data_IF_538375247982
#
_entry.id   IF_538375247982
#
_cell.length_a   1.000
_cell.length_b   1.000
_cell.length_c   1.000
_cell.angle_alpha   90.00
_cell.angle_beta   90.00
_cell.angle_gamma   90.00
#
_symmetry.space_group_name_H-M   'P 1'
#
loop_
_entity.id
_entity.type
_entity.pdbx_description
1 polymer ?
#
# COMPACT_ATOMS: atom_id res chain seq x y z
N UNK A 1 -30.97 4.96 15.36
CA UNK A 1 -30.25 6.20 14.88
C UNK A 1 -28.75 6.22 15.85
N UNK A 2 -27.44 6.38 15.07
CA UNK A 2 -25.83 6.41 15.53
C UNK A 2 -26.29 7.17 16.57
N UNK A 3 -25.18 7.09 18.10
CA UNK A 3 -25.05 7.70 19.31
C UNK A 3 -23.65 8.79 18.10
N UNK A 4 -24.07 10.18 18.68
CA UNK A 4 -22.47 10.54 18.68
C UNK A 4 -21.48 10.33 18.91
N UNK A 5 -21.28 9.13 19.69
CA UNK A 5 -20.20 8.54 20.17
C UNK A 5 -19.57 7.47 19.18
N UNK A 6 -20.65 6.66 18.33
CA UNK A 6 -19.95 5.92 17.57
C UNK A 6 -19.51 6.37 16.13
N UNK A 7 -20.04 8.15 15.92
CA UNK A 7 -19.23 8.49 14.96
C UNK A 7 -18.22 8.81 14.80
N UNK A 8 -17.72 9.44 15.76
CA UNK A 8 -16.42 9.65 16.35
C UNK A 8 -15.30 8.53 16.36
N UNK A 9 -15.93 7.12 16.58
CA UNK A 9 -15.00 5.93 16.68
C UNK A 9 -14.81 5.56 15.22
N UNK A 10 -15.87 5.55 14.48
CA UNK A 10 -15.40 5.01 13.01
C UNK A 10 -14.69 5.84 12.33
N UNK A 11 -14.80 7.57 12.62
CA UNK A 11 -14.01 8.41 11.95
C UNK A 11 -12.30 7.68 12.25
N UNK A 12 -11.77 7.64 13.82
CA UNK A 12 -11.07 7.37 13.96
C UNK A 12 -10.15 6.47 13.27
N UNK A 13 -11.02 5.32 13.28
CA UNK A 13 -10.79 4.31 12.81
C UNK A 13 -10.53 4.11 11.33
N UNK A 14 -11.01 4.92 10.34
CA UNK A 14 -10.78 5.24 8.73
C UNK A 14 -9.80 6.38 8.96
N UNK A 15 -9.01 6.88 9.38
CA UNK A 15 -7.88 8.08 9.60
C UNK A 15 -6.90 6.99 10.01
N UNK A 16 -7.08 5.72 10.66
CA UNK A 16 -6.00 5.06 10.90
C UNK A 16 -5.65 4.00 10.08
N UNK A 17 -7.03 3.62 9.54
CA UNK A 17 -6.41 3.02 8.32
C UNK A 17 -5.57 3.55 6.83
N UNK A 18 -6.37 5.23 6.83
CA UNK A 18 -5.49 5.99 5.82
C UNK A 18 -4.11 6.31 5.84
N UNK A 19 -3.86 6.42 7.27
CA UNK A 19 -2.52 6.32 7.67
C UNK A 19 -1.46 5.56 7.86
N UNK A 20 -1.66 4.31 8.30
CA UNK A 20 -0.87 3.29 8.54
C UNK A 20 -0.99 2.54 6.68
N UNK A 21 -2.24 3.21 5.66
CA UNK A 21 -1.93 2.73 4.25
C UNK A 21 -0.88 3.41 3.64
N UNK A 22 -0.89 4.93 4.00
CA UNK A 22 -0.03 5.63 3.59
C UNK A 22 1.45 5.30 3.95
N UNK A 23 1.81 5.43 5.55
CA UNK A 23 3.12 4.90 5.91
C UNK A 23 3.50 3.23 5.34
N UNK A 24 2.78 2.55 5.19
CA UNK A 24 3.24 1.05 4.19
C UNK A 24 3.50 1.38 2.88
N UNK A 25 2.28 2.22 2.25
CA UNK A 25 2.76 2.48 0.84
C UNK A 25 4.29 3.28 0.68
N UNK A 26 4.12 4.38 1.87
CA UNK A 26 6.00 5.13 1.26
C UNK A 26 7.13 4.17 1.29
N UNK A 27 7.25 2.85 2.59
CA UNK A 27 8.16 2.18 2.51
C UNK A 27 8.22 1.62 1.47
N UNK A 28 7.01 1.10 0.54
CA UNK A 28 7.24 0.20 -0.37
C UNK A 28 7.48 0.97 -2.07
N UNK A 29 7.35 2.25 -1.72
CA UNK A 29 7.86 2.97 -2.84
C UNK A 29 8.90 3.16 -2.72
N UNK A 30 9.58 3.59 -1.41
CA UNK A 30 10.98 3.61 -1.35
C UNK A 30 11.76 2.56 -1.53
N UNK A 31 11.27 1.27 -1.09
CA UNK A 31 12.43 0.14 -1.34
C UNK A 31 12.13 -0.52 -2.87
N UNK A 32 10.47 -0.26 -3.67
CA UNK A 32 11.29 -0.09 -5.12
C UNK A 32 11.66 0.87 -5.93
N UNK A 33 12.00 1.97 -5.40
CA UNK A 33 12.49 3.11 -6.01
C UNK A 33 14.16 2.59 -5.87
N UNK A 34 14.53 1.72 -4.71
CA UNK A 34 15.67 1.68 -4.14
C UNK A 34 16.30 0.22 -5.19
N UNK A 35 15.71 -0.59 -5.07
CA UNK A 35 15.17 -1.69 -5.61
C UNK A 35 15.90 -1.60 -7.51
N UNK A 36 14.77 -0.67 -8.03
CA UNK A 36 15.27 -0.27 -9.51
C UNK A 36 16.69 0.29 -9.79
N UNK A 37 16.81 1.89 -8.74
CA UNK A 37 18.66 2.36 -8.81
C UNK A 37 19.39 1.41 -8.82
N UNK A 38 19.66 0.44 -7.59
CA UNK A 38 20.51 -0.58 -7.35
C UNK A 38 20.95 -1.77 -8.23
N UNK A 39 20.13 -3.19 -8.14
CA UNK A 39 19.87 -4.12 -8.36
C UNK A 39 19.49 -4.25 -9.87
N UNK A 40 18.40 -3.88 -9.97
CA UNK A 40 17.66 -3.97 -11.85
C UNK A 40 18.35 -2.85 -12.45
N UNK A 41 19.31 -2.08 -11.92
CA UNK A 41 20.01 -1.02 -13.11
C UNK A 41 18.64 -0.03 -14.01
N UNK A 42 17.85 0.28 -13.62
CA UNK A 42 16.90 0.90 -14.01
C UNK A 42 17.03 2.71 -13.33
N UNK A 43 16.33 3.07 -13.81
CA UNK A 43 16.22 4.88 -12.95
C UNK A 43 15.36 4.67 -11.48
N UNK A 44 15.71 5.41 -10.81
CA UNK A 44 14.95 5.77 -9.06
C UNK A 44 13.97 5.55 -9.53
N UNK A 45 13.17 6.64 -9.95
CA UNK A 45 11.90 6.74 -10.32
C UNK A 45 10.85 6.12 -10.76
N UNK A 46 11.91 5.44 -11.69
CA UNK A 46 10.84 3.96 -12.46
C UNK A 46 9.60 3.33 -12.20
N UNK A 47 9.55 3.01 -10.94
CA UNK A 47 8.37 2.88 -10.33
C UNK A 47 7.28 3.92 -10.33
N UNK A 48 7.57 4.91 -9.85
CA UNK A 48 6.19 6.16 -9.96
C UNK A 48 6.02 6.46 -11.59
N UNK A 49 6.69 6.35 -12.38
CA UNK A 49 6.73 6.60 -13.62
C UNK A 49 5.43 5.78 -14.40
N UNK A 50 5.62 4.23 -13.78
CA UNK A 50 4.93 3.01 -14.80
C UNK A 50 3.54 3.37 -13.62
N UNK A 51 3.05 3.95 -12.58
CA UNK A 51 2.43 4.06 -12.29
C UNK A 51 1.21 5.37 -12.37
N UNK A 52 2.02 6.06 -13.01
CA UNK A 52 1.52 7.50 -14.14
C UNK A 52 1.14 7.04 -15.22
N UNK A 53 1.71 6.49 -15.79
CA UNK A 53 1.61 6.12 -17.43
C UNK A 53 0.69 5.66 -17.65
N UNK A 54 -0.74 5.08 -16.83
CA UNK A 54 -1.91 5.17 -17.55
C UNK A 54 -2.94 6.58 -17.80
N UNK A 55 -2.06 7.63 -17.07
CA UNK A 55 -2.68 8.76 -17.14
C UNK A 55 -2.15 9.79 -17.77
N UNK A 56 -0.82 9.75 -18.26
CA UNK A 56 -0.29 10.58 -18.68
C UNK A 56 0.75 10.34 -20.12
N UNK A 57 0.61 8.92 -20.50
CA UNK A 57 1.30 8.24 -21.10
C UNK A 57 2.61 8.18 -20.68
N UNK A 58 3.46 6.79 -21.54
CA UNK A 58 4.23 5.83 -21.54
C UNK A 58 5.92 6.82 -21.58
N UNK A 59 5.85 8.32 -21.67
CA UNK A 59 7.06 8.82 -22.30
C UNK A 59 8.01 8.69 -21.25
N UNK A 60 7.62 9.08 -20.20
CA UNK A 60 8.38 9.43 -18.94
C UNK A 60 9.25 7.96 -18.23
N UNK A 61 8.39 6.79 -18.07
CA UNK A 61 8.85 5.81 -18.29
C UNK A 61 9.90 5.29 -19.14
N UNK A 62 9.94 5.36 -20.57
CA UNK A 62 10.77 4.91 -21.34
C UNK A 62 12.00 5.67 -21.81
N UNK A 63 11.81 7.30 -21.18
CA UNK A 63 12.99 8.02 -21.20
C UNK A 63 13.40 7.40 -19.33
N UNK A 64 12.88 7.34 -18.26
CA UNK A 64 13.74 6.77 -17.34
C UNK A 64 14.48 4.94 -17.72
N UNK A 65 13.76 4.04 -18.25
CA UNK A 65 14.55 3.10 -18.51
C UNK A 65 15.83 3.81 -19.76
N UNK A 66 15.61 4.62 -20.55
CA UNK A 66 16.82 4.31 -21.31
C UNK A 66 18.29 5.65 -20.71
N UNK A 67 17.72 6.18 -19.58
CA UNK A 67 18.60 7.18 -19.35
C UNK A 67 19.21 6.88 -17.81
N UNK A 68 18.15 6.29 -17.38
CA UNK A 68 19.04 4.93 -16.27
C UNK A 68 19.42 6.13 -14.90
N UNK A 69 19.78 5.93 -14.10
CA UNK A 69 19.91 6.20 -12.75
C UNK A 69 19.07 7.08 -11.68
N UNK A 70 19.07 8.49 -12.71
CA UNK A 70 18.89 9.75 -12.08
C UNK A 70 17.91 10.37 -12.62
N UNK A 71 17.39 9.63 -13.64
CA UNK A 71 16.40 10.76 -15.03
C UNK A 71 15.52 10.97 -13.76
N UNK A 72 15.48 12.41 -13.81
CA UNK A 72 14.11 12.96 -12.76
C UNK A 72 12.93 13.82 -13.68
N UNK A 73 11.67 13.20 -14.33
CA UNK A 73 10.67 14.09 -14.45
C UNK A 73 9.88 14.51 -13.17
N UNK A 74 9.83 15.53 -13.07
CA UNK A 74 8.87 16.14 -11.62
C UNK A 74 7.55 15.71 -11.59
N UNK A 75 7.02 16.19 -12.52
CA UNK A 75 5.72 16.20 -13.02
C UNK A 75 4.94 14.91 -12.59
N UNK A 76 5.48 13.55 -13.44
CA UNK A 76 5.11 12.68 -13.67
C UNK A 76 4.96 11.50 -12.75
N UNK A 77 6.74 12.23 -11.58
CA UNK A 77 6.99 11.78 -10.79
C UNK A 77 5.93 11.89 -9.61
N UNK A 78 5.40 13.41 -9.00
CA UNK A 78 4.92 13.83 -8.06
C UNK A 78 3.23 13.18 -8.54
N UNK A 79 2.59 12.82 -10.00
CA UNK A 79 1.28 12.14 -9.81
C UNK A 79 1.21 10.86 -9.87
N UNK A 80 2.37 9.68 -10.03
CA UNK A 80 2.75 8.39 -9.71
C UNK A 80 2.52 8.23 -8.02
N UNK A 81 3.05 8.99 -7.52
CA UNK A 81 3.46 8.95 -5.94
C UNK A 81 1.56 9.23 -5.52
N UNK A 82 0.91 10.38 -6.10
CA UNK A 82 0.06 10.85 -5.19
C UNK A 82 -1.15 9.32 -5.52
N UNK A 83 -1.03 9.23 -6.61
CA UNK A 83 -2.11 7.98 -7.09
C UNK A 83 -1.47 6.46 -6.06
N UNK A 84 -0.61 6.20 -6.27
CA UNK A 84 0.27 5.22 -5.56
C UNK A 84 -0.40 5.48 -4.12
N UNK A 85 -0.53 6.41 -3.32
CA UNK A 85 -0.51 6.88 -1.99
C UNK A 85 -1.89 6.73 -1.59
N UNK A 86 -3.17 7.40 -2.65
CA UNK A 86 -4.47 7.29 -2.62
C UNK A 86 -5.01 5.96 -2.75
N UNK A 87 -3.97 4.71 -3.11
CA UNK A 87 -4.70 3.61 -3.48
C UNK A 87 -3.67 2.56 -2.22
N UNK A 88 -2.39 3.28 -1.81
CA UNK A 88 -2.42 2.43 -0.49
C UNK A 88 -3.32 2.66 0.66
N UNK A 89 -3.76 4.14 1.00
CA UNK A 89 -4.60 4.55 1.79
C UNK A 89 -5.83 3.77 1.75
N UNK A 90 -6.05 3.55 0.45
CA UNK A 90 -7.79 2.47 0.23
C UNK A 90 -7.12 1.45 0.95
N UNK A 91 -6.88 0.49 0.14
CA UNK A 91 -6.36 -0.81 1.35
C UNK A 91 -5.94 -0.61 2.61
N UNK A 92 -5.24 0.51 3.00
CA UNK A 92 -4.71 0.62 4.46
C UNK A 92 -6.49 0.79 5.33
N UNK A 93 -7.29 1.23 4.91
CA UNK A 93 -8.78 1.20 5.29
C UNK A 93 -9.37 -0.08 5.47
N UNK A 94 -9.31 -0.43 3.90
CA UNK A 94 -9.47 -1.72 3.71
C UNK A 94 -9.25 -3.02 5.07
N UNK A 95 -7.90 -3.00 5.19
CA UNK A 95 -7.55 -3.39 5.95
C UNK A 95 -7.65 -3.54 7.59
N UNK A 96 -8.03 -2.02 8.26
CA UNK A 96 -8.17 -1.66 9.34
C UNK A 96 -9.29 -2.07 9.42
N UNK A 97 -10.30 -1.90 8.93
CA UNK A 97 -11.89 -2.79 8.34
C UNK A 97 -11.66 -4.17 8.92
N UNK A 98 -11.54 -4.57 8.19
CA UNK A 98 -10.96 -6.06 8.46
C UNK A 98 -10.65 -6.66 9.39
N UNK A 99 -9.12 -6.25 9.75
CA UNK A 99 -8.78 -6.49 11.41
C UNK A 99 -9.51 -6.46 12.26
N UNK A 100 -10.52 -5.19 12.47
CA UNK A 100 -11.56 -5.10 13.45
C UNK A 100 -12.67 -5.87 13.32
N UNK A 101 -13.06 -6.40 12.19
CA UNK A 101 -14.40 -7.21 12.62
C UNK A 101 -13.71 -8.65 12.49
N UNK A 102 -12.76 -8.85 12.37
CA UNK A 102 -12.62 -10.24 12.45
C UNK A 102 -11.60 -10.74 14.04
N UNK A 103 -11.01 -9.21 14.35
CA UNK A 103 -10.81 -9.35 15.61
C UNK A 103 -9.05 -9.37 16.34
N UNK A 104 -8.33 -9.53 15.22
CA UNK A 104 -7.43 -9.56 14.75
C UNK A 104 -6.30 -9.32 15.63
N UNK A 105 -5.44 -9.71 16.43
CA UNK A 105 -4.54 -9.12 17.69
C UNK A 105 -3.51 -10.07 17.69
N UNK A 106 -2.36 -9.76 18.03
CA UNK A 106 -1.25 -10.12 18.30
C UNK A 106 -0.37 -11.07 16.84
N UNK A 107 0.29 -11.97 17.08
CA UNK A 107 0.57 -12.76 15.68
C UNK A 107 -0.38 -12.96 14.78
N UNK A 108 -1.51 -13.37 15.37
CA UNK A 108 -2.39 -13.24 14.27
C UNK A 108 -2.22 -11.96 13.10
N UNK A 109 -2.71 -10.85 14.08
CA UNK A 109 -2.70 -9.34 12.72
C UNK A 109 -1.00 -9.73 12.29
N UNK A 110 -0.63 -9.89 12.51
CA UNK A 110 1.06 -9.80 11.45
C UNK A 110 0.61 -10.64 10.43
N UNK A 111 0.87 -12.47 10.79
CA UNK A 111 0.87 -13.28 9.76
C UNK A 111 -0.84 -12.53 8.64
N UNK A 112 -1.36 -12.18 9.11
CA UNK A 112 -2.74 -11.22 7.81
C UNK A 112 -2.47 -10.27 7.36
N UNK A 113 -1.57 -9.45 8.04
CA UNK A 113 -1.11 -8.30 7.28
C UNK A 113 0.00 -8.62 6.27
N UNK A 114 1.03 -9.36 6.10
CA UNK A 114 1.85 -9.99 5.28
C UNK A 114 1.02 -10.83 4.19
N UNK A 115 -0.18 -11.29 4.76
CA UNK A 115 -0.61 -12.46 3.73
C UNK A 115 -1.41 -11.64 2.80
N UNK A 116 -1.90 -10.23 3.50
CA UNK A 116 -3.24 -9.34 2.98
C UNK A 116 -2.17 -8.18 1.77
N UNK A 117 -1.17 -8.38 2.55
CA UNK A 117 -0.08 -7.41 1.27
C UNK A 117 0.78 -8.25 -0.16
N UNK A 118 -0.16 -9.43 0.21
CA UNK A 118 0.77 -10.37 -0.92
C UNK A 118 -0.95 -10.53 -1.98
N UNK A 119 -1.87 -10.14 -1.32
CA UNK A 119 -3.40 -10.22 -1.37
C UNK A 119 -3.57 -8.90 -2.48
N UNK A 120 -3.55 -7.92 -2.07
CA UNK A 120 -3.23 -6.84 -2.72
C UNK A 120 -2.69 -6.74 -3.85
N UNK A 121 -1.26 -7.26 -3.81
CA UNK A 121 -0.51 -7.67 -4.86
C UNK A 121 -1.17 -7.95 -5.78
N UNK A 122 -1.94 -9.12 -5.67
CA UNK A 122 -2.67 -10.17 -6.82
C UNK A 122 -3.38 -9.69 -7.18
N UNK A 123 -4.56 -9.01 -6.50
CA UNK A 123 -5.71 -7.82 -6.95
C UNK A 123 -5.04 -6.86 -7.75
N UNK A 124 -4.19 -6.25 -7.68
CA UNK A 124 -3.25 -5.29 -8.44
C UNK A 124 -2.77 -5.77 -9.72
N UNK A 125 -2.20 -6.89 -9.89
CA UNK A 125 -2.07 -7.71 -10.95
C UNK A 125 -2.77 -8.32 -11.56
N UNK A 126 -3.25 -8.97 -11.51
CA UNK A 126 -4.47 -9.50 -12.42
C UNK A 126 -5.71 -8.80 -12.80
N UNK A 127 -6.28 -7.88 -11.86
CA UNK A 127 -7.23 -7.07 -11.81
C UNK A 127 -6.97 -5.43 -12.21
N UNK A 128 -6.44 -4.44 -11.58
CA UNK A 128 -6.32 -3.53 -11.56
C UNK A 128 -4.86 -2.87 -12.94
N UNK A 129 -3.94 -3.31 -12.71
CA UNK A 129 -3.17 -3.11 -13.96
C UNK A 129 -3.81 -3.62 -15.19
N UNK A 130 -4.59 -4.83 -15.52
CA UNK A 130 -5.16 -4.84 -17.00
C UNK A 130 -6.42 -4.06 -17.29
N UNK A 131 -7.19 -3.72 -16.46
CA UNK A 131 -8.21 -3.06 -16.57
C UNK A 131 -7.22 -1.42 -17.35
N UNK A 132 -6.49 -0.83 -16.27
CA UNK A 132 -6.15 0.51 -16.63
C UNK A 132 -5.19 0.75 -17.48
N UNK A 133 -4.55 -0.47 -18.41
CA UNK A 133 -3.53 -0.34 -19.27
C UNK A 133 -2.35 -0.25 -18.17
N UNK A 134 -1.56 -0.09 -17.68
CA UNK A 134 -0.74 -0.06 -16.91
C UNK A 134 0.16 -0.95 -16.97
N UNK A 135 1.53 -0.13 -17.23
CA UNK A 135 2.71 -1.39 -17.24
C UNK A 135 2.93 -2.62 -16.39
N UNK A 136 3.37 -4.04 -16.70
CA UNK A 136 3.13 -4.66 -15.22
C UNK A 136 4.42 -4.40 -14.67
N UNK A 137 4.47 -3.78 -13.60
CA UNK A 137 5.02 -4.17 -12.65
C UNK A 137 5.81 -5.30 -12.10
N UNK A 138 4.91 -5.99 -12.21
CA UNK A 138 6.19 -7.44 -11.91
C UNK A 138 6.74 -7.94 -12.79
N UNK A 139 6.74 -7.76 -13.98
CA UNK A 139 7.92 -8.00 -14.93
C UNK A 139 9.23 -6.71 -15.12
N UNK A 140 8.45 -5.51 -14.61
CA UNK A 140 9.88 -4.61 -14.01
C UNK A 140 10.43 -4.43 -13.13
N UNK A 141 10.39 -5.21 -11.98
CA UNK A 141 10.62 -5.32 -10.71
C UNK A 141 10.72 -6.67 -10.47
N UNK A 142 10.67 -7.97 -10.92
CA UNK A 142 10.61 -9.25 -10.62
C UNK A 142 9.99 -9.48 -9.81
N UNK A 143 9.29 -10.41 -9.82
CA UNK A 143 8.37 -11.16 -8.83
C UNK A 143 9.11 -11.30 -7.37
N UNK A 144 9.84 -11.73 -6.85
CA UNK A 144 11.08 -11.48 -5.34
C UNK A 144 10.90 -9.98 -5.17
N UNK A 145 11.18 -9.15 -5.78
CA UNK A 145 11.36 -7.78 -5.02
C UNK A 145 9.45 -7.56 -4.78
N UNK A 146 9.20 -7.93 -5.90
CA UNK A 146 7.56 -6.95 -6.16
C UNK A 146 6.69 -7.95 -4.79
N UNK A 147 6.86 -9.14 -4.24
CA UNK A 147 6.46 -9.59 -3.34
C UNK A 147 6.97 -9.23 -2.10
N UNK A 148 8.31 -9.06 -1.63
CA UNK A 148 9.01 -8.52 -0.73
C UNK A 148 8.53 -7.22 -0.31
N UNK A 149 8.30 -6.45 -1.59
CA UNK A 149 7.62 -4.89 -1.32
C UNK A 149 6.34 -4.69 -0.88
N UNK A 150 5.41 -5.60 -0.84
CA UNK A 150 3.65 -5.70 -0.57
C UNK A 150 3.60 -6.43 0.29
N UNK A 151 4.74 -7.58 0.67
CA UNK A 151 4.66 -8.54 1.95
C UNK A 151 5.27 -7.40 3.13
N UNK A 152 6.52 -7.03 3.05
CA UNK A 152 6.95 -6.82 4.34
C UNK A 152 7.03 -5.09 4.33
N UNK A 153 7.13 -4.41 3.04
CA UNK A 153 7.21 -2.94 3.56
C UNK A 153 5.18 -2.41 3.49
N UNK A 154 4.35 -3.41 3.03
CA UNK A 154 3.17 -2.96 2.92
C UNK A 154 2.27 -3.49 4.01
N UNK A 155 2.53 -4.76 4.07
CA UNK A 155 1.55 -5.82 4.56
C UNK A 155 1.93 -5.89 6.04
N UNK A 156 3.22 -5.81 6.13
CA UNK A 156 3.64 -5.79 7.51
C UNK A 156 3.71 -5.01 8.81
N UNK A 157 3.91 -3.55 8.34
CA UNK A 157 3.19 -2.21 8.90
C UNK A 157 1.58 -2.47 9.30
N UNK A 158 0.66 -2.87 8.46
CA UNK A 158 -0.44 -3.11 8.58
C UNK A 158 -0.90 -4.03 9.74
N UNK A 159 -0.39 -5.03 9.67
CA UNK A 159 0.04 -6.10 10.51
C UNK A 159 0.47 -5.35 11.97
N UNK A 160 1.08 -4.85 11.99
CA UNK A 160 1.72 -4.72 13.27
C UNK A 160 0.70 -3.74 13.61
N UNK A 161 -0.10 -3.00 13.25
CA UNK A 161 -0.63 -1.73 13.77
C UNK A 161 -1.88 -2.39 14.75
N UNK A 162 -2.88 -3.36 14.99
CA UNK A 162 -3.62 -4.12 16.04
C UNK A 162 -2.60 -4.84 17.10
N UNK A 163 -1.26 -4.84 16.77
CA UNK A 163 -0.32 -5.18 18.14
C UNK A 163 0.05 -3.76 18.75
N UNK A 164 0.39 -2.93 18.23
CA UNK A 164 0.48 -1.71 18.86
C UNK A 164 -0.67 -0.96 19.58
N UNK A 165 -1.61 -0.80 19.04
CA UNK A 165 -3.05 -0.19 19.13
C UNK A 165 -4.23 -1.53 19.41
N UNK A 166 -3.80 -2.61 20.30
CA UNK A 166 -5.05 -3.59 20.22
C UNK A 166 -6.54 -3.16 21.24
N UNK A 167 -6.28 -2.06 22.00
CA UNK A 167 -7.85 -1.44 22.35
C UNK A 167 -8.81 -1.08 21.30
N UNK A 168 -8.09 -0.44 20.53
CA UNK A 168 -9.03 -0.34 18.45
C UNK A 168 -9.67 -1.26 18.52
N UNK A 169 -9.24 -2.37 18.43
CA UNK A 169 -9.57 -4.16 18.10
C UNK A 169 -10.37 -4.42 18.86
N UNK A 170 -9.98 -4.60 20.02
CA UNK A 170 -10.95 -5.68 21.21
C UNK A 170 -12.27 -4.97 21.29
N UNK A 171 -13.07 -5.77 21.43
CA UNK A 171 -14.72 -5.26 21.85
C UNK A 171 -14.08 -4.73 23.53
N UNK A 172 -14.95 -3.86 23.69
CA UNK A 172 -14.86 -3.05 24.92
C UNK A 172 -15.81 -4.18 25.81
N UNK A 173 -15.42 -4.60 27.07
CA UNK A 173 -16.00 -5.47 27.78
C UNK A 173 -17.86 -4.69 28.60
N UNK A 174 -17.30 -3.91 28.60
CA UNK A 174 -18.65 -2.63 29.29
C UNK A 174 -20.10 -2.98 28.56
N UNK A 175 -20.18 -3.62 27.37
CA UNK A 175 -21.18 -4.04 26.00
C UNK A 175 -21.71 -5.43 27.12
N UNK A 176 -21.15 -6.38 27.60
CA UNK A 176 -21.52 -7.38 27.69
C UNK A 176 -22.49 -7.76 29.64
N UNK A 177 -22.72 -6.47 30.04
CA UNK A 177 -23.19 -6.39 31.16
C UNK A 177 -24.54 -5.64 31.16
N UNK A 178 -25.34 -6.02 30.42
CA UNK A 178 -26.95 -6.18 30.45
C UNK A 178 -27.74 -7.19 29.99
#
# INVERSE_FOLDING_TARGET
MPTPRDTGQSLHFLLAGVLIGMLGGILMALFTMLATATYLQMGFFTPLYAIAAPLIGQQSLMSSLQQGSFYLAPGPALLGLVVHLLWAALWGVIFVLLARRLHLTGGVAIISGLVYGVLVMLVMILIVVPIVGAPNLLHLLGSFSFTIANALFYGLPLGLWPVVQPELFTAHPAQQAV
#
